data_IF_668297611768
#
_entry.id   IF_668297611768
#
_cell.length_a   1.000
_cell.length_b   1.000
_cell.length_c   1.000
_cell.angle_alpha   90.00
_cell.angle_beta   90.00
_cell.angle_gamma   90.00
#
_symmetry.space_group_name_H-M   'P 1'
#
loop_
_entity.id
_entity.type
_entity.pdbx_description
1 polymer ?
#
# COMPACT_ATOMS: atom_id res chain seq x y z
N UNK A 1 -32.94 96.85 -7.72
CA UNK A 1 -33.28 96.99 -9.11
C UNK A 1 -32.99 94.88 -9.12
N UNK A 2 -34.13 94.58 -9.46
CA UNK A 2 -34.24 93.07 -10.04
C UNK A 2 -34.03 93.18 -11.60
N UNK A 3 -33.38 91.77 -11.57
CA UNK A 3 -33.82 90.99 -12.84
C UNK A 3 -33.02 89.76 -12.88
N UNK A 4 -33.35 88.47 -13.62
CA UNK A 4 -34.76 88.06 -13.61
C UNK A 4 -34.15 86.83 -13.92
N UNK A 5 -35.36 85.36 -13.65
CA UNK A 5 -35.26 84.11 -14.14
C UNK A 5 -35.47 84.17 -15.33
N UNK A 6 -34.45 83.08 -15.62
CA UNK A 6 -34.70 82.42 -17.19
C UNK A 6 -34.67 80.70 -16.78
N UNK A 7 -35.81 80.19 -16.70
CA UNK A 7 -35.03 78.46 -16.58
C UNK A 7 -35.37 78.65 -17.93
N UNK A 8 -34.71 77.36 -18.30
CA UNK A 8 -34.88 75.93 -19.42
C UNK A 8 -33.58 74.86 -19.01
N UNK A 9 -34.22 73.73 -19.32
CA UNK A 9 -34.12 71.90 -18.90
C UNK A 9 -33.47 71.35 -19.92
N UNK A 10 -32.14 70.63 -18.84
CA UNK A 10 -31.83 69.20 -20.04
C UNK A 10 -30.87 68.28 -19.51
N UNK A 11 -31.34 67.10 -19.38
CA UNK A 11 -30.15 65.99 -19.29
C UNK A 11 -29.78 65.63 -18.79
N UNK A 12 -30.11 65.01 -17.74
CA UNK A 12 -30.00 63.13 -16.89
C UNK A 12 -27.97 62.94 -17.18
N UNK A 13 -27.81 62.90 -15.79
CA UNK A 13 -27.10 61.27 -15.54
C UNK A 13 -25.29 61.70 -15.68
N UNK A 14 -24.95 61.13 -14.31
CA UNK A 14 -24.23 60.42 -13.96
C UNK A 14 -22.89 59.95 -14.31
N UNK A 15 -21.76 60.69 -13.71
CA UNK A 15 -20.59 59.40 -13.12
C UNK A 15 -20.52 58.38 -13.56
N UNK A 16 -19.43 58.61 -14.97
CA UNK A 16 -18.52 57.08 -14.57
C UNK A 16 -17.24 57.26 -15.45
N UNK A 17 -16.38 57.80 -13.80
CA UNK A 17 -14.82 56.80 -13.41
C UNK A 17 -14.78 55.64 -13.84
N UNK A 18 -14.34 55.14 -14.50
CA UNK A 18 -13.90 53.75 -14.49
C UNK A 18 -13.00 52.71 -15.15
N UNK A 19 -11.68 53.25 -15.17
CA UNK A 19 -10.81 52.31 -15.69
C UNK A 19 -10.61 51.21 -14.80
N UNK A 20 -10.75 49.73 -15.11
CA UNK A 20 -10.66 48.59 -14.54
C UNK A 20 -10.37 47.63 -15.55
N UNK A 21 -9.49 47.05 -16.57
CA UNK A 21 -8.49 46.07 -16.80
C UNK A 21 -8.37 45.15 -16.09
N UNK A 22 -8.18 43.87 -16.22
CA UNK A 22 -7.79 42.66 -15.59
C UNK A 22 -9.39 41.72 -14.70
N UNK A 23 -9.73 41.21 -16.09
CA UNK A 23 -10.25 39.93 -15.45
C UNK A 23 -10.21 38.40 -15.91
N UNK A 24 -8.87 38.56 -16.69
CA UNK A 24 -8.61 37.54 -17.81
C UNK A 24 -7.27 37.05 -16.89
N UNK A 25 -6.45 37.64 -15.82
CA UNK A 25 -5.46 36.95 -15.66
C UNK A 25 -5.80 35.76 -14.64
N UNK A 26 -7.40 35.39 -14.01
CA UNK A 26 -7.16 34.44 -13.13
C UNK A 26 -7.65 33.31 -13.62
N UNK A 27 -8.06 33.18 -14.49
CA UNK A 27 -8.60 31.66 -15.38
C UNK A 27 -7.16 30.94 -15.37
N UNK A 28 -6.09 31.81 -16.84
CA UNK A 28 -5.25 31.26 -17.07
C UNK A 28 -3.99 30.84 -15.80
N UNK A 29 -4.14 31.45 -14.78
CA UNK A 29 -3.31 30.97 -13.30
C UNK A 29 -3.96 29.86 -12.85
N UNK A 30 -5.42 29.60 -12.83
CA UNK A 30 -5.79 28.95 -11.88
C UNK A 30 -5.56 26.89 -12.82
N UNK A 31 -5.81 27.57 -14.34
CA UNK A 31 -5.83 26.29 -15.45
C UNK A 31 -4.10 25.58 -15.16
N UNK A 32 -3.24 26.93 -15.02
CA UNK A 32 -1.91 26.37 -14.69
C UNK A 32 -1.53 25.61 -13.45
N UNK A 33 -2.11 26.35 -12.51
CA UNK A 33 -1.88 25.30 -11.25
C UNK A 33 -2.66 23.89 -11.16
N UNK A 34 -3.90 23.58 -12.05
CA UNK A 34 -4.27 22.76 -12.15
C UNK A 34 -3.74 21.45 -13.14
N UNK A 35 -3.27 22.12 -14.04
CA UNK A 35 -2.59 21.39 -15.10
C UNK A 35 -1.04 20.96 -14.37
N UNK A 36 -0.80 21.93 -13.18
CA UNK A 36 0.22 21.90 -12.74
C UNK A 36 0.00 20.68 -11.20
N UNK A 37 -0.81 20.35 -10.50
CA UNK A 37 -1.52 18.98 -10.05
C UNK A 37 -1.89 18.30 -10.80
N UNK A 38 -2.60 18.23 -11.72
CA UNK A 38 -3.09 16.96 -12.54
C UNK A 38 -1.23 16.10 -12.60
N UNK A 39 -0.90 17.32 -13.86
CA UNK A 39 0.58 16.47 -13.88
C UNK A 39 1.46 15.74 -12.84
N UNK A 40 1.47 16.80 -11.32
CA UNK A 40 1.80 16.32 -10.21
C UNK A 40 1.37 14.79 -9.64
N UNK A 41 -0.24 14.83 -9.99
CA UNK A 41 -0.81 13.86 -9.39
C UNK A 41 -0.68 12.36 -10.34
N UNK A 42 -0.42 12.24 -11.92
CA UNK A 42 0.54 11.72 -12.80
C UNK A 42 1.40 11.14 -12.41
N UNK A 43 2.68 11.79 -11.78
CA UNK A 43 3.54 11.63 -11.24
C UNK A 43 3.85 10.62 -10.85
N UNK A 44 2.90 11.12 -9.42
CA UNK A 44 2.99 10.26 -7.93
C UNK A 44 2.17 9.01 -7.94
N UNK A 45 1.12 8.84 -9.31
CA UNK A 45 0.65 7.61 -9.61
C UNK A 45 1.18 6.67 -10.45
N UNK A 46 2.24 7.36 -11.31
CA UNK A 46 3.14 6.36 -11.96
C UNK A 46 4.47 6.10 -10.87
N UNK A 47 4.83 7.10 -10.20
CA UNK A 47 5.74 6.47 -8.86
C UNK A 47 5.52 4.88 -8.24
N UNK A 48 4.21 5.18 -7.95
CA UNK A 48 3.36 4.18 -6.65
C UNK A 48 3.27 2.46 -7.72
N UNK A 49 2.72 2.81 -8.91
CA UNK A 49 3.01 1.95 -9.74
C UNK A 49 4.30 1.30 -10.02
N UNK A 50 5.24 2.03 -10.09
CA UNK A 50 6.65 1.64 -9.91
C UNK A 50 7.07 0.95 -8.69
N UNK A 51 6.42 1.32 -7.59
CA UNK A 51 6.99 0.67 -6.45
C UNK A 51 6.48 -0.51 -6.35
N UNK A 52 4.95 -0.73 -6.48
CA UNK A 52 3.99 -2.07 -6.72
C UNK A 52 4.88 -2.84 -7.36
N UNK A 53 5.50 -2.45 -8.32
CA UNK A 53 5.97 -3.48 -9.45
C UNK A 53 7.31 -4.01 -8.91
N UNK A 54 8.12 -3.28 -8.37
CA UNK A 54 9.27 -3.42 -7.86
C UNK A 54 9.31 -4.36 -6.56
N UNK A 55 8.30 -4.16 -5.91
CA UNK A 55 8.00 -5.06 -4.81
C UNK A 55 7.40 -6.47 -5.03
N UNK A 56 6.77 -6.13 -5.98
CA UNK A 56 6.16 -7.55 -6.61
C UNK A 56 7.29 -8.66 -7.24
N UNK A 57 8.94 -7.70 -7.69
CA UNK A 57 9.53 -8.29 -8.26
C UNK A 57 10.90 -9.22 -7.21
N UNK A 58 11.22 -7.93 -6.26
CA UNK A 58 11.81 -8.31 -4.56
C UNK A 58 11.60 -9.56 -4.00
N UNK A 59 9.71 -9.72 -3.84
CA UNK A 59 9.55 -10.38 -2.86
C UNK A 59 9.46 -12.06 -3.37
N UNK A 60 9.84 -12.08 -4.10
CA UNK A 60 10.02 -13.43 -5.05
C UNK A 60 10.46 -14.88 -4.48
N UNK A 61 11.38 -14.15 -3.72
CA UNK A 61 12.63 -15.32 -3.46
C UNK A 61 12.12 -15.50 -2.11
N UNK A 62 11.66 -17.06 -2.15
CA UNK A 62 11.26 -18.19 -0.60
C UNK A 62 12.56 -18.72 -0.02
N UNK A 63 11.65 -18.79 1.36
CA UNK A 63 12.94 -19.59 2.65
C UNK A 63 13.14 -20.76 2.02
N UNK A 64 14.68 -21.68 1.89
CA UNK A 64 14.65 -22.71 0.84
C UNK A 64 14.48 -23.48 2.12
N UNK A 65 13.78 -24.68 2.35
CA UNK A 65 13.35 -25.42 2.80
C UNK A 65 13.66 -27.08 2.01
N UNK A 66 14.86 -27.34 2.67
CA UNK A 66 15.09 -29.01 1.96
C UNK A 66 14.04 -29.61 2.10
N UNK A 67 13.48 -30.18 1.04
CA UNK A 67 12.53 -31.23 1.17
C UNK A 67 12.73 -32.63 2.53
N UNK A 68 13.65 -33.00 2.62
CA UNK A 68 14.84 -34.02 3.65
C UNK A 68 14.00 -33.04 5.06
N UNK A 69 14.09 -31.83 5.03
CA UNK A 69 13.80 -31.71 6.92
C UNK A 69 12.05 -31.14 7.37
N UNK A 70 11.39 -31.14 5.90
CA UNK A 70 9.93 -31.67 5.79
C UNK A 70 9.81 -33.32 6.59
N UNK A 71 10.62 -34.21 6.44
CA UNK A 71 10.42 -35.46 6.94
C UNK A 71 10.98 -35.83 7.77
N UNK A 72 12.24 -34.65 8.22
CA UNK A 72 13.05 -34.62 9.65
C UNK A 72 12.11 -34.57 11.19
N UNK A 73 13.00 -35.06 12.37
CA UNK A 73 12.45 -34.43 13.63
C UNK A 73 12.42 -32.77 13.55
N UNK A 74 12.24 -31.79 13.12
CA UNK A 74 12.14 -30.33 13.10
C UNK A 74 10.67 -30.44 13.87
N UNK A 75 10.70 -29.40 14.87
CA UNK A 75 9.52 -29.09 15.63
C UNK A 75 8.52 -28.57 14.17
N UNK A 76 7.31 -28.74 14.47
CA UNK A 76 6.18 -28.11 13.54
C UNK A 76 6.24 -26.98 13.21
N UNK A 77 6.32 -26.33 14.75
CA UNK A 77 6.52 -24.50 14.31
C UNK A 77 7.36 -23.72 13.41
N UNK A 78 8.83 -25.16 13.28
CA UNK A 78 9.54 -24.35 12.77
C UNK A 78 9.68 -24.72 10.81
N UNK A 79 9.04 -25.71 10.77
CA UNK A 79 8.16 -26.30 9.07
C UNK A 79 7.49 -25.58 8.81
N UNK A 80 6.45 -25.21 9.41
CA UNK A 80 5.20 -24.36 9.24
C UNK A 80 5.97 -22.77 9.03
N UNK A 81 7.03 -21.85 10.01
CA UNK A 81 7.19 -20.89 9.56
C UNK A 81 8.44 -20.61 8.83
N UNK A 82 9.12 -21.88 8.17
CA UNK A 82 9.24 -21.75 7.06
C UNK A 82 8.37 -21.48 5.76
N UNK A 83 7.66 -22.06 6.10
CA UNK A 83 6.79 -22.97 4.44
C UNK A 83 5.63 -21.49 4.55
N UNK A 84 5.40 -20.59 5.79
CA UNK A 84 4.68 -19.28 5.55
C UNK A 84 5.82 -17.95 5.30
N UNK A 85 6.96 -17.87 5.72
CA UNK A 85 7.71 -16.39 5.60
C UNK A 85 7.51 -16.04 4.11
N UNK A 86 7.33 -15.16 3.86
CA UNK A 86 6.75 -14.20 2.51
C UNK A 86 5.62 -14.61 1.71
N UNK A 87 4.93 -15.34 2.32
CA UNK A 87 3.79 -15.78 1.25
C UNK A 87 3.20 -15.04 1.55
N UNK A 88 2.36 -14.50 0.04
CA UNK A 88 0.97 -13.48 -0.46
C UNK A 88 -0.20 -13.96 0.24
N UNK A 89 -0.29 -15.58 0.41
CA UNK A 89 -1.60 -16.26 0.05
C UNK A 89 -2.41 -15.92 1.07
N UNK A 90 -3.86 -15.74 0.68
CA UNK A 90 -4.80 -15.48 2.05
C UNK A 90 -4.77 -16.92 2.95
N UNK A 91 -5.25 -16.47 3.98
CA UNK A 91 -5.21 -17.93 5.31
C UNK A 91 -5.37 -18.96 5.27
N UNK A 92 -6.82 -18.95 4.46
CA UNK A 92 -7.74 -20.39 4.35
C UNK A 92 -6.71 -20.93 3.32
N UNK A 93 -5.98 -20.52 2.02
CA UNK A 93 -4.80 -21.56 0.86
C UNK A 93 -3.75 -21.95 1.39
N UNK A 94 -3.35 -21.06 2.32
CA UNK A 94 -2.24 -20.72 2.86
C UNK A 94 -1.58 -22.29 4.14
N UNK A 95 -3.05 -22.31 4.85
CA UNK A 95 -3.15 -23.16 6.04
C UNK A 95 -3.02 -24.83 4.65
N UNK A 96 -4.24 -24.64 3.96
CA UNK A 96 -4.51 -26.30 2.96
C UNK A 96 -2.85 -26.60 2.34
N UNK A 97 -1.98 -25.40 1.61
CA UNK A 97 -1.01 -25.50 0.96
C UNK A 97 0.08 -26.00 2.10
N UNK A 98 -0.24 -25.79 3.35
CA UNK A 98 0.96 -26.16 4.14
C UNK A 98 0.73 -27.50 4.90
N UNK A 99 -0.75 -27.87 5.09
CA UNK A 99 -1.49 -28.94 5.51
C UNK A 99 -0.52 -30.14 3.90
N UNK A 100 -0.82 -29.84 3.16
CA UNK A 100 -0.49 -31.32 1.77
C UNK A 100 0.90 -30.82 2.18
N UNK A 101 1.80 -30.23 2.18
CA UNK A 101 3.30 -30.49 2.78
C UNK A 101 3.72 -31.09 4.01
N UNK A 102 2.58 -31.30 5.00
CA UNK A 102 3.49 -31.78 6.30
C UNK A 102 2.36 -32.70 6.96
N UNK A 103 0.94 -33.09 6.05
CA UNK A 103 0.38 -34.24 5.81
C UNK A 103 0.90 -35.82 6.79
N UNK A 104 2.27 -35.75 6.05
CA UNK A 104 2.49 -37.38 6.19
C UNK A 104 3.43 -37.41 7.58
N UNK A 105 3.94 -36.68 8.12
CA UNK A 105 3.97 -36.93 10.05
C UNK A 105 2.78 -37.44 10.49
N UNK A 106 3.69 -37.95 11.48
CA UNK A 106 2.60 -38.49 11.97
C UNK A 106 1.82 -37.53 13.12
N UNK A 107 0.33 -38.04 13.38
CA UNK A 107 -0.18 -36.99 14.51
C UNK A 107 -0.91 -35.29 14.11
N UNK A 108 -0.19 -34.91 12.51
CA UNK A 108 -0.65 -33.43 11.88
C UNK A 108 -2.14 -33.23 12.00
N UNK A 109 -2.77 -32.56 11.83
CA UNK A 109 -4.24 -32.42 11.98
C UNK A 109 -4.47 -31.44 11.02
N UNK A 110 -5.27 -30.62 10.26
CA UNK A 110 -5.56 -29.40 9.47
C UNK A 110 -5.94 -28.51 10.71
N UNK A 111 -6.57 -29.04 11.78
CA UNK A 111 -6.59 -27.95 12.78
C UNK A 111 -4.92 -27.52 13.80
N UNK A 112 -4.66 -28.70 13.81
CA UNK A 112 -3.21 -28.39 14.32
C UNK A 112 -2.56 -27.39 13.49
N UNK A 113 -2.59 -27.44 12.19
CA UNK A 113 -1.89 -26.54 11.14
C UNK A 113 -2.53 -25.58 11.15
N UNK A 114 -3.87 -25.08 11.55
CA UNK A 114 -4.39 -23.80 11.55
C UNK A 114 -3.79 -22.60 12.73
N UNK A 115 -4.01 -23.78 13.92
CA UNK A 115 -3.89 -23.15 15.47
C UNK A 115 -2.35 -22.76 14.96
N UNK A 116 -1.40 -23.70 14.63
CA UNK A 116 0.25 -23.19 14.36
C UNK A 116 0.32 -22.11 13.30
N UNK A 117 -0.04 -21.96 12.33
CA UNK A 117 0.18 -20.73 11.51
C UNK A 117 -0.34 -19.76 12.41
N UNK A 118 -1.68 -19.14 12.95
CA UNK A 118 -2.38 -18.53 13.45
C UNK A 118 -0.70 -17.73 14.98
N UNK A 119 -0.77 -19.04 15.17
CA UNK A 119 0.54 -18.99 16.66
C UNK A 119 2.16 -18.80 16.06
N UNK A 120 2.48 -19.09 15.08
CA UNK A 120 4.00 -18.75 14.98
C UNK A 120 3.67 -17.43 13.50
N UNK A 121 2.69 -16.95 12.71
CA UNK A 121 2.77 -16.45 12.07
C UNK A 121 2.12 -15.08 12.15
N UNK A 122 2.71 -14.18 11.51
CA UNK A 122 2.01 -12.75 11.15
C UNK A 122 1.94 -12.59 9.92
N UNK A 123 0.15 -11.57 9.31
CA UNK A 123 -0.05 -11.17 7.54
C UNK A 123 -0.02 -9.53 8.12
N UNK A 124 1.34 -9.32 7.16
CA UNK A 124 1.49 -7.62 7.39
C UNK A 124 1.22 -7.39 5.56
N UNK A 125 0.35 -6.17 6.38
CA UNK A 125 0.13 -5.35 4.87
C UNK A 125 1.08 -4.12 4.24
N UNK A 126 1.68 -4.27 3.20
CA UNK A 126 2.84 -3.38 2.93
C UNK A 126 2.36 -2.43 1.99
N UNK A 127 1.19 -2.08 1.44
CA UNK A 127 0.72 -1.89 0.32
C UNK A 127 -0.35 -0.49 0.83
N UNK A 128 -1.27 0.06 0.22
CA UNK A 128 -2.43 0.86 0.71
C UNK A 128 -3.28 0.33 1.39
N UNK A 129 -3.50 0.59 2.74
CA UNK A 129 -4.38 0.25 3.45
C UNK A 129 -6.17 0.23 3.42
N UNK A 130 -6.57 -0.88 3.23
CA UNK A 130 -7.76 -1.04 3.05
C UNK A 130 -8.46 -1.26 4.18
N UNK A 131 -9.54 -0.19 5.15
CA UNK A 131 -10.59 0.01 6.08
C UNK A 131 -11.29 -1.75 6.41
N UNK A 132 -11.88 -2.35 5.16
CA UNK A 132 -12.91 -2.70 5.20
C UNK A 132 -12.33 -4.56 5.21
N UNK A 133 -11.23 -4.17 5.12
CA UNK A 133 -10.09 -5.74 4.47
C UNK A 133 -10.57 -6.57 5.79
N UNK A 134 -10.60 -7.76 5.50
CA UNK A 134 -10.23 -9.15 6.23
C UNK A 134 -8.66 -9.26 6.00
N UNK A 135 -8.06 -9.05 7.26
CA UNK A 135 -6.73 -8.70 7.57
C UNK A 135 -5.83 -10.38 6.82
N UNK A 136 -7.17 -11.50 6.87
CA UNK A 136 -6.07 -12.85 7.37
C UNK A 136 -6.77 -13.47 5.52
N UNK A 137 -7.89 -13.02 5.09
CA UNK A 137 -8.69 -13.32 3.37
C UNK A 137 -8.41 -12.45 2.18
N UNK A 138 -7.94 -11.12 2.57
CA UNK A 138 -8.17 -10.05 2.01
C UNK A 138 -6.81 -10.44 0.83
N UNK A 139 -7.22 -10.48 -0.34
CA UNK A 139 -6.47 -10.42 -2.32
C UNK A 139 -6.31 -9.61 -2.99
N UNK A 140 -6.97 -8.35 -2.25
CA UNK A 140 -6.36 -6.81 -2.90
C UNK A 140 -4.99 -6.91 -3.42
N UNK A 141 -4.70 -6.42 -4.78
CA UNK A 141 -3.34 -6.29 -5.23
C UNK A 141 -2.40 -5.43 -4.34
N UNK A 142 -3.29 -4.32 -4.59
CA UNK A 142 -2.92 -2.94 -3.49
C UNK A 142 -2.24 -2.98 -2.33
N UNK A 143 -2.74 -4.07 -1.26
CA UNK A 143 -2.83 -4.06 0.26
C UNK A 143 -1.10 -5.03 0.08
N UNK A 144 -0.59 -5.56 -1.06
CA UNK A 144 0.46 -5.83 -0.84
C UNK A 144 1.21 -6.63 0.42
N UNK A 145 -0.29 -8.02 0.57
CA UNK A 145 -0.11 -8.53 1.99
C UNK A 145 0.92 -9.56 1.84
N UNK A 146 1.62 -9.92 2.83
CA UNK A 146 2.79 -10.62 3.27
C UNK A 146 2.58 -11.12 4.74
N UNK A 147 2.76 -12.80 4.80
CA UNK A 147 2.74 -13.48 5.67
C UNK A 147 4.34 -13.62 6.27
N UNK A 148 4.60 -12.88 7.74
CA UNK A 148 5.75 -13.16 7.79
C UNK A 148 6.02 -13.82 9.60
N UNK A 149 7.16 -14.70 9.78
CA UNK A 149 7.29 -15.41 11.18
C UNK A 149 7.30 -14.54 12.10
N UNK A 150 6.73 -14.42 13.55
CA UNK A 150 6.68 -13.90 14.20
C UNK A 150 8.28 -13.87 15.09
N UNK A 151 8.96 -15.30 15.29
CA UNK A 151 10.14 -15.27 15.67
C UNK A 151 10.67 -15.80 14.82
N UNK A 152 12.11 -15.24 14.33
CA UNK A 152 13.13 -15.38 13.57
C UNK A 152 13.95 -16.79 14.24
N UNK A 153 13.87 -17.07 15.27
CA UNK A 153 14.29 -18.44 15.60
C UNK A 153 13.82 -19.67 15.50
N UNK A 154 12.72 -19.54 14.94
CA UNK A 154 12.14 -20.90 13.59
C UNK A 154 12.65 -21.26 12.18
N UNK A 155 13.05 -19.96 11.96
CA UNK A 155 13.85 -19.99 10.66
C UNK A 155 15.61 -20.82 10.80
N UNK A 156 16.03 -21.03 9.89
CA UNK A 156 17.53 -21.81 9.93
C UNK A 156 18.18 -20.71 10.14
N UNK A 157 19.25 -20.35 10.75
CA UNK A 157 20.39 -19.60 11.31
C UNK A 157 21.11 -18.90 9.86
N UNK A 158 21.64 -19.85 8.87
CA UNK A 158 22.10 -19.48 7.65
C UNK A 158 20.99 -18.41 7.10
N UNK A 159 19.50 -18.62 6.96
CA UNK A 159 18.18 -17.81 6.09
C UNK A 159 17.95 -16.06 6.64
N UNK A 160 18.13 -16.59 8.24
CA UNK A 160 18.40 -15.47 8.97
C UNK A 160 18.68 -13.65 8.67
N UNK A 161 19.97 -13.89 7.83
CA UNK A 161 20.49 -12.57 7.33
C UNK A 161 19.39 -12.27 6.40
N UNK A 162 18.85 -12.94 5.35
CA UNK A 162 18.54 -12.76 3.99
C UNK A 162 16.98 -12.10 4.56
N UNK A 163 16.52 -12.98 5.16
CA UNK A 163 14.80 -13.03 5.93
C UNK A 163 14.97 -11.50 6.42
N UNK A 164 15.95 -10.85 7.24
CA UNK A 164 15.84 -9.70 7.53
C UNK A 164 16.01 -8.17 6.69
N UNK A 165 16.92 -8.81 5.71
CA UNK A 165 17.68 -8.33 4.35
C UNK A 165 16.05 -8.01 3.53
N UNK A 166 14.93 -8.50 3.38
CA UNK A 166 14.18 -8.81 2.83
C UNK A 166 12.44 -8.40 3.78
N UNK A 167 12.64 -8.33 4.39
CA UNK A 167 11.79 -7.41 5.59
C UNK A 167 11.86 -6.32 5.94
N UNK A 168 13.53 -5.48 5.73
CA UNK A 168 13.38 -4.32 5.68
C UNK A 168 13.26 -3.49 4.63
N UNK A 169 13.34 -4.10 3.36
CA UNK A 169 13.08 -3.96 2.33
C UNK A 169 11.73 -3.93 2.06
N UNK A 170 10.74 -4.16 2.44
CA UNK A 170 9.21 -4.16 2.46
C UNK A 170 8.94 -2.92 2.77
N UNK A 171 9.62 -3.19 4.22
CA UNK A 171 9.67 -2.04 5.40
C UNK A 171 9.27 -0.46 4.25
N UNK A 172 10.97 -0.05 3.87
CA UNK A 172 11.24 0.83 3.20
C UNK A 172 10.11 0.82 2.10
N UNK A 173 9.58 0.14 1.10
CA UNK A 173 8.71 0.65 0.12
C UNK A 173 7.62 0.74 0.62
N UNK A 174 6.98 0.07 1.97
CA UNK A 174 5.90 0.72 2.22
C UNK A 174 5.61 1.90 3.08
N UNK A 175 6.77 2.16 3.71
CA UNK A 175 6.74 4.04 3.84
C UNK A 175 6.89 4.68 2.44
N UNK A 176 7.12 4.21 1.24
CA UNK A 176 7.36 5.03 0.48
C UNK A 176 6.33 5.16 -0.12
N UNK A 177 5.49 4.27 -0.06
CA UNK A 177 3.82 4.13 -0.78
C UNK A 177 2.80 5.16 0.32
N UNK A 178 2.96 4.66 1.66
CA UNK A 178 2.56 5.58 2.24
C UNK A 178 2.50 6.96 2.68
N UNK A 179 3.64 7.60 2.10
CA UNK A 179 4.15 8.54 1.99
C UNK A 179 3.23 9.55 0.28
N UNK A 180 3.35 8.63 -0.86
CA UNK A 180 2.76 8.92 -1.68
C UNK A 180 1.37 8.70 -1.74
N UNK A 181 0.42 7.88 -1.18
CA UNK A 181 -0.54 7.25 -1.43
C UNK A 181 -1.71 7.93 -0.80
#
# INVERSE_FOLDING_TARGET
MGDAMVIDVDGSKLMRKKVRKSKKRKLDSFLLENEDKETRINELKKELDGLFKYFKEVSCEKVQLEESSISSPCPLNSVIACLLEESKLPYSNLVEKIYDKVKDREGITLASVRASVLSVGERSMYGIANADANVLEDTSENCLWCWETRDLKHIPKAQRGFVNIRRTFRKKVHDRISAVS
#
